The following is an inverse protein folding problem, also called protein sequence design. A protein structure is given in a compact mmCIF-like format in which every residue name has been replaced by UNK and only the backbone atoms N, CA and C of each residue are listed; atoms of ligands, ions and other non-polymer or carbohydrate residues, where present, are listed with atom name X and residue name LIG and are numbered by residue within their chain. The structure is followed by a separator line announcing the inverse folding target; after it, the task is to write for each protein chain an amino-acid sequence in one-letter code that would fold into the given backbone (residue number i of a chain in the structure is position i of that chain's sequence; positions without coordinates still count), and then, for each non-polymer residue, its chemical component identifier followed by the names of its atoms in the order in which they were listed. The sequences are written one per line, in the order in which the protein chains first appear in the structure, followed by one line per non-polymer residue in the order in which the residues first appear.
data_IF_830579958415
#
_entry.id   IF_830579958415
#
_cell.length_a   1.000
_cell.length_b   1.000
_cell.length_c   1.000
_cell.angle_alpha   90.00
_cell.angle_beta   90.00
_cell.angle_gamma   90.00
#
_symmetry.space_group_name_H-M   'P 1'
#
loop_
_entity.id
_entity.type
_entity.pdbx_description
1 polymer ?
#
# COMPACT_ATOMS: atom_id res chain seq x y z
N UNK A 1 -7.91 14.72 -34.23
CA UNK A 1 -9.74 13.98 -34.49
C UNK A 1 -9.77 14.92 -35.98
N UNK A 2 -10.35 13.69 -36.77
CA UNK A 2 -11.20 14.20 -37.59
C UNK A 2 -12.31 13.10 -37.99
N UNK A 3 -13.80 13.04 -36.93
CA UNK A 3 -14.63 12.33 -36.47
C UNK A 3 -15.78 11.50 -38.30
N UNK A 4 -15.18 10.87 -38.95
CA UNK A 4 -16.30 10.34 -39.95
C UNK A 4 -15.57 8.80 -39.81
N UNK A 5 -16.83 8.16 -39.73
CA UNK A 5 -17.04 6.66 -39.83
C UNK A 5 -16.69 6.02 -38.56
N UNK A 6 -16.61 6.05 -37.16
CA UNK A 6 -16.93 4.99 -36.20
C UNK A 6 -15.76 4.34 -35.93
N UNK A 7 -14.76 3.83 -36.24
CA UNK A 7 -13.48 3.39 -36.17
C UNK A 7 -12.85 4.12 -34.92
N UNK A 8 -12.17 3.98 -33.43
CA UNK A 8 -11.53 4.34 -32.80
C UNK A 8 -10.35 4.31 -33.68
N UNK A 9 -9.38 5.32 -34.38
CA UNK A 9 -8.03 4.67 -35.11
C UNK A 9 -6.51 5.65 -34.03
N UNK A 10 -6.18 4.84 -33.56
CA UNK A 10 -4.75 5.30 -33.29
C UNK A 10 -3.69 5.30 -33.36
N UNK A 11 -2.77 6.21 -33.03
CA UNK A 11 -1.58 6.47 -34.23
C UNK A 11 -0.46 6.07 -32.68
N UNK A 12 -0.04 4.98 -33.00
CA UNK A 12 0.87 4.15 -32.44
C UNK A 12 2.57 4.43 -32.83
N UNK A 13 3.41 4.62 -31.90
CA UNK A 13 4.77 5.12 -32.36
C UNK A 13 5.74 3.67 -31.70
N UNK A 14 6.01 3.43 -32.57
CA UNK A 14 7.05 2.18 -32.52
C UNK A 14 8.37 2.96 -32.25
N UNK A 15 9.19 2.75 -31.10
CA UNK A 15 10.73 2.27 -30.64
C UNK A 15 11.34 1.87 -31.08
N UNK A 16 11.17 0.69 -31.98
CA UNK A 16 12.59 -0.39 -32.09
C UNK A 16 13.44 -0.34 -33.12
N UNK A 17 14.38 -0.73 -33.60
CA UNK A 17 15.59 -0.65 -34.64
C UNK A 17 15.39 -0.82 -35.80
N UNK A 18 15.35 -0.23 -36.64
CA UNK A 18 15.00 -0.55 -38.30
C UNK A 18 13.61 -0.54 -38.96
N UNK A 19 13.56 1.07 -39.31
CA UNK A 19 12.73 1.33 -40.11
C UNK A 19 11.66 1.98 -39.73
N UNK A 20 11.41 3.72 -40.35
CA UNK A 20 9.99 4.01 -39.83
C UNK A 20 8.83 3.61 -40.79
N UNK A 21 7.83 3.17 -40.51
CA UNK A 21 6.70 2.70 -40.93
C UNK A 21 5.39 3.94 -39.83
N UNK A 22 4.81 4.81 -40.17
CA UNK A 22 4.15 5.18 -39.73
C UNK A 22 2.83 4.73 -40.41
N UNK A 23 1.49 3.88 -39.77
CA UNK A 23 0.36 3.38 -40.31
C UNK A 23 -0.58 3.54 -39.01
N UNK A 24 -1.56 3.40 -39.76
CA UNK A 24 -3.43 3.31 -38.93
C UNK A 24 -3.36 1.79 -38.85
N UNK A 25 -3.71 1.83 -37.11
CA UNK A 25 -4.02 0.35 -37.07
C UNK A 25 -5.65 0.12 -36.07
N UNK A 26 -6.29 -1.00 -36.53
CA UNK A 26 -8.14 -1.00 -36.02
C UNK A 26 -7.62 -2.01 -34.48
N UNK A 27 -8.26 -1.51 -33.63
CA UNK A 27 -8.22 -1.72 -32.01
C UNK A 27 -8.04 -3.50 -31.89
N UNK A 28 -9.20 -4.25 -32.89
CA UNK A 28 -9.23 -5.64 -33.08
C UNK A 28 -8.08 -6.35 -33.07
N UNK A 29 -6.95 -5.93 -33.72
CA UNK A 29 -6.02 -6.51 -33.81
C UNK A 29 -4.81 -6.87 -32.63
N UNK A 30 -5.01 -6.06 -31.95
CA UNK A 30 -4.70 -5.88 -30.08
C UNK A 30 -4.91 -7.35 -29.53
N UNK A 31 -4.51 -8.99 -30.13
CA UNK A 31 -4.91 -9.99 -28.81
C UNK A 31 -3.75 -10.73 -28.74
N UNK A 32 -3.22 -10.35 -27.69
CA UNK A 32 -2.44 -11.66 -27.62
C UNK A 32 -2.76 -12.58 -26.91
N UNK A 33 -2.71 -13.73 -26.98
CA UNK A 33 -3.15 -15.19 -26.44
C UNK A 33 -3.06 -15.09 -25.39
N UNK A 34 -3.88 -15.98 -24.56
CA UNK A 34 -3.21 -16.68 -23.86
C UNK A 34 -3.86 -18.23 -23.87
N UNK A 35 -3.19 -19.18 -23.32
CA UNK A 35 -2.78 -20.49 -23.73
C UNK A 35 -3.68 -21.06 -22.79
N UNK A 36 -4.54 -21.99 -23.59
CA UNK A 36 -5.59 -22.54 -22.85
C UNK A 36 -5.22 -24.32 -23.51
N UNK A 37 -5.08 -25.36 -22.44
CA UNK A 37 -4.57 -26.72 -22.57
C UNK A 37 -6.07 -27.20 -23.07
N UNK A 38 -6.03 -28.56 -24.15
CA UNK A 38 -6.97 -29.26 -23.67
C UNK A 38 -6.28 -30.37 -24.34
N UNK A 39 -7.12 -31.40 -23.50
CA UNK A 39 -6.27 -33.40 -23.72
C UNK A 39 -7.23 -34.20 -24.68
N UNK A 40 -6.76 -35.36 -25.36
CA UNK A 40 -7.19 -36.04 -25.83
C UNK A 40 -8.28 -36.55 -27.48
N UNK A 41 -7.67 -36.92 -27.94
CA UNK A 41 -8.27 -37.92 -28.92
C UNK A 41 -7.34 -38.93 -29.38
N UNK A 42 -7.95 -40.71 -29.37
CA UNK A 42 -7.14 -41.54 -29.73
C UNK A 42 -6.08 -42.03 -30.67
N UNK A 43 -5.63 -43.05 -30.66
CA UNK A 43 -5.02 -43.86 -31.52
C UNK A 43 -4.29 -44.56 -32.10
N UNK A 44 -3.20 -45.64 -32.06
CA UNK A 44 -2.20 -46.22 -32.49
C UNK A 44 -1.07 -46.01 -33.65
N UNK A 45 0.09 -46.09 -33.93
CA UNK A 45 0.91 -47.57 -33.91
C UNK A 45 2.20 -47.19 -33.73
N UNK A 46 3.11 -48.49 -33.74
CA UNK A 46 4.21 -49.08 -33.07
C UNK A 46 5.28 -48.27 -33.94
N UNK A 47 6.42 -48.24 -33.22
CA UNK A 47 7.76 -49.15 -33.41
C UNK A 47 8.64 -48.36 -32.85
N UNK A 48 9.27 -49.14 -31.51
CA UNK A 48 11.16 -49.06 -31.34
C UNK A 48 12.02 -47.82 -30.95
N UNK A 49 12.94 -48.15 -29.34
CA UNK A 49 14.19 -48.19 -29.30
C UNK A 49 14.88 -46.71 -28.29
N UNK A 50 15.58 -47.18 -27.87
CA UNK A 50 16.66 -46.74 -26.95
C UNK A 50 16.53 -45.03 -26.48
N UNK A 51 17.48 -44.41 -25.36
CA UNK A 51 17.83 -45.13 -24.30
C UNK A 51 18.27 -44.07 -23.41
N UNK A 52 18.21 -44.32 -22.11
CA UNK A 52 18.59 -43.27 -20.67
C UNK A 52 18.27 -42.07 -20.56
N UNK A 53 18.66 -41.26 -19.54
CA UNK A 53 18.67 -40.02 -18.93
C UNK A 53 17.93 -39.67 -17.88
N UNK A 54 17.74 -40.26 -16.42
CA UNK A 54 17.03 -39.94 -15.43
C UNK A 54 17.36 -38.25 -14.74
N UNK A 55 16.08 -37.50 -14.82
CA UNK A 55 15.82 -36.34 -13.69
C UNK A 55 14.33 -36.60 -13.13
N UNK A 56 14.26 -36.65 -11.65
CA UNK A 56 12.92 -36.43 -10.65
C UNK A 56 12.80 -35.29 -10.28
N UNK A 57 11.63 -35.08 -10.44
CA UNK A 57 10.57 -34.29 -9.37
C UNK A 57 10.12 -33.07 -9.06
N UNK A 58 8.99 -32.67 -9.89
CA UNK A 58 8.22 -31.47 -9.47
C UNK A 58 7.28 -31.94 -8.25
N UNK A 59 6.89 -30.94 -7.10
CA UNK A 59 6.17 -30.69 -6.33
C UNK A 59 4.81 -30.03 -6.67
N UNK A 60 3.55 -30.37 -6.79
CA UNK A 60 2.35 -30.23 -7.49
C UNK A 60 1.79 -29.23 -5.85
N UNK A 61 2.03 -27.54 -6.66
CA UNK A 61 1.04 -27.02 -5.78
C UNK A 61 -0.07 -26.71 -5.47
N UNK A 62 -1.29 -27.03 -4.35
CA UNK A 62 -2.68 -27.48 -4.35
C UNK A 62 -3.09 -25.81 -4.67
N UNK A 63 -3.73 -25.76 -5.38
CA UNK A 63 -4.92 -24.78 -5.33
C UNK A 63 -6.69 -24.88 -4.30
N UNK A 64 -6.09 -23.62 -3.45
CA UNK A 64 -7.38 -23.53 -2.36
C UNK A 64 -8.39 -22.17 -3.03
N UNK A 65 -9.67 -22.47 -3.50
CA UNK A 65 -10.68 -21.20 -3.52
C UNK A 65 -11.12 -20.11 -2.56
N UNK A 66 -10.45 -19.18 -2.68
CA UNK A 66 -11.05 -18.00 -2.26
C UNK A 66 -12.07 -17.21 -2.74
N UNK A 67 -13.56 -16.47 -2.05
CA UNK A 67 -14.56 -16.09 -2.88
C UNK A 67 -14.39 -14.64 -2.55
N UNK A 68 -15.33 -14.12 -3.54
CA UNK A 68 -15.61 -12.98 -4.44
C UNK A 68 -15.87 -11.98 -3.47
N UNK A 69 -15.32 -10.61 -2.99
CA UNK A 69 -15.98 -9.54 -2.04
C UNK A 69 -15.56 -8.67 -3.07
N UNK A 70 -17.10 -8.37 -3.16
CA UNK A 70 -17.82 -6.69 -4.60
C UNK A 70 -17.13 -5.81 -3.39
N UNK A 71 -15.98 -4.77 -4.45
CA UNK A 71 -15.37 -3.60 -3.64
C UNK A 71 -16.70 -2.23 -3.80
N UNK A 72 -16.76 -1.81 -2.86
CA UNK A 72 -17.79 -0.69 -2.78
C UNK A 72 -16.41 0.46 -2.57
N UNK A 73 -16.34 1.09 -3.31
CA UNK A 73 -15.09 2.60 -3.19
C UNK A 73 -16.25 3.82 -2.46
N UNK A 74 -15.06 4.09 -1.59
CA UNK A 74 -15.94 4.98 -0.69
C UNK A 74 -14.81 6.45 -0.52
N UNK A 75 -14.21 7.02 -1.24
CA UNK A 75 -13.31 8.18 -1.06
C UNK A 75 -13.65 9.13 -0.31
N UNK A 76 -12.54 9.29 0.74
CA UNK A 76 -12.46 9.94 1.91
C UNK A 76 -11.23 10.60 1.64
N UNK A 77 -10.63 11.69 1.04
CA UNK A 77 -9.49 12.38 1.19
C UNK A 77 -9.05 13.26 2.71
N UNK A 78 -7.72 12.54 3.49
CA UNK A 78 -7.36 13.16 4.10
C UNK A 78 -6.12 13.11 4.04
N UNK A 79 -5.29 14.70 3.72
CA UNK A 79 -3.99 14.90 3.67
C UNK A 79 -3.10 14.32 5.27
N UNK A 80 -2.24 14.83 5.26
CA UNK A 80 -1.23 14.44 6.35
C UNK A 80 -0.78 15.47 7.27
N UNK A 81 -1.58 15.97 8.71
CA UNK A 81 -0.67 16.55 9.56
C UNK A 81 0.11 16.26 10.54
N UNK A 82 1.06 16.89 10.65
CA UNK A 82 2.61 16.49 11.54
C UNK A 82 2.34 16.46 12.80
N UNK A 83 2.73 15.61 13.44
CA UNK A 83 2.96 15.63 15.12
C UNK A 83 2.97 16.89 15.84
N UNK A 84 2.33 16.65 16.91
CA UNK A 84 2.39 17.69 18.51
C UNK A 84 2.13 16.42 19.44
N UNK A 85 3.12 15.81 20.07
CA UNK A 85 3.24 15.89 21.52
C UNK A 85 2.25 15.56 22.23
N UNK A 86 2.04 14.69 23.41
CA UNK A 86 1.08 14.58 24.42
C UNK A 86 1.76 16.00 25.56
N UNK A 87 0.95 16.83 25.57
CA UNK A 87 0.66 18.17 26.86
C UNK A 87 -0.62 17.20 27.42
N UNK A 88 -0.46 17.15 28.56
CA UNK A 88 -1.83 16.84 29.66
C UNK A 88 -1.79 18.23 29.81
N UNK A 89 -3.18 18.27 28.76
CA UNK A 89 -4.25 18.78 28.77
C UNK A 89 -5.68 18.77 29.63
N UNK A 90 -5.86 19.66 29.99
CA UNK A 90 -7.02 19.95 30.97
C UNK A 90 -8.22 19.04 30.27
N UNK A 91 -8.81 17.81 30.96
CA UNK A 91 -10.10 17.29 29.71
C UNK A 91 -10.81 17.83 30.01
N UNK A 92 -10.87 19.06 31.20
CA UNK A 92 -12.50 18.80 31.66
C UNK A 92 -13.23 19.84 30.58
N UNK A 93 -12.93 20.44 29.32
CA UNK A 93 -13.33 20.76 28.66
C UNK A 93 -14.64 19.33 27.24
N UNK A 94 -13.81 19.32 27.29
CA UNK A 94 -14.68 17.67 26.51
C UNK A 94 -15.64 16.76 27.70
N UNK A 95 -15.38 17.12 28.98
CA UNK A 95 -16.10 16.89 30.43
C UNK A 95 -17.50 17.73 30.31
N UNK A 96 -18.21 19.14 29.15
CA UNK A 96 -18.90 19.71 29.75
C UNK A 96 -20.56 19.93 28.87
N UNK A 97 -21.06 19.68 29.74
CA UNK A 97 -22.53 19.74 29.21
C UNK A 97 -22.92 20.91 28.35
N UNK A 98 -23.39 20.53 26.86
CA UNK A 98 -23.79 21.99 25.97
C UNK A 98 -24.71 22.34 26.65
N UNK A 99 -25.95 22.11 27.58
CA UNK A 99 -27.06 22.89 27.96
C UNK A 99 -26.99 23.90 29.03
N UNK A 100 -25.73 23.39 29.88
CA UNK A 100 -25.25 24.45 31.32
C UNK A 100 -23.75 24.61 30.96
N UNK A 101 -23.09 24.32 29.83
CA UNK A 101 -21.71 24.67 30.33
C UNK A 101 -21.04 24.26 31.35
N UNK A 102 -21.54 22.89 32.09
CA UNK A 102 -20.98 22.62 33.82
C UNK A 102 -20.38 21.01 32.81
N UNK A 103 -19.64 20.81 34.25
CA UNK A 103 -19.51 19.43 33.94
C UNK A 103 -20.45 18.62 34.00
N UNK A 104 -20.78 17.55 33.45
CA UNK A 104 -21.37 16.52 33.37
C UNK A 104 -22.26 16.09 35.21
N UNK A 105 -23.32 16.41 35.42
CA UNK A 105 -24.36 16.12 36.45
C UNK A 105 -25.04 14.82 35.54
N UNK A 106 -24.86 13.52 36.35
CA UNK A 106 -25.85 12.71 36.07
C UNK A 106 -25.57 12.14 34.86
N UNK A 107 -24.74 12.29 33.54
CA UNK A 107 -24.79 12.07 32.40
C UNK A 107 -25.87 11.12 31.07
N UNK A 108 -26.43 11.55 31.01
CA UNK A 108 -27.51 10.75 29.94
C UNK A 108 -27.04 10.92 28.37
N UNK A 109 -27.10 9.49 27.96
CA UNK A 109 -27.34 9.89 26.12
C UNK A 109 -28.43 9.78 25.95
N UNK A 110 -28.85 10.82 24.46
CA UNK A 110 -30.11 10.66 23.65
C UNK A 110 -29.53 10.34 22.50
N UNK A 111 -30.86 9.62 21.94
CA UNK A 111 -31.00 9.10 20.70
C UNK A 111 -30.17 9.77 19.74
N UNK A 112 -29.49 10.83 19.68
CA UNK A 112 -28.29 10.88 18.40
C UNK A 112 -27.32 10.75 19.08
N UNK A 113 -26.80 9.96 20.13
CA UNK A 113 -25.75 9.44 20.59
C UNK A 113 -24.67 10.63 21.44
N UNK A 114 -25.72 11.86 21.65
CA UNK A 114 -24.87 13.22 22.46
C UNK A 114 -25.42 13.21 23.85
N UNK A 115 -24.52 13.65 24.85
CA UNK A 115 -24.82 13.17 26.09
C UNK A 115 -25.18 14.59 26.68
N UNK A 116 -25.78 14.76 28.01
CA UNK A 116 -25.93 15.65 28.60
C UNK A 116 -26.49 15.20 29.74
N UNK A 117 -26.92 16.67 31.07
CA UNK A 117 -26.91 16.41 32.05
C UNK A 117 -28.35 15.95 32.10
N UNK A 118 -28.78 14.90 33.08
CA UNK A 118 -29.61 14.26 33.48
C UNK A 118 -31.39 15.59 33.28
N UNK A 119 -30.35 16.83 34.25
CA UNK A 119 -31.79 17.95 34.67
C UNK A 119 -31.43 18.79 33.10
N UNK A 120 -30.95 18.76 32.60
CA UNK A 120 -31.02 19.62 31.51
C UNK A 120 -31.64 18.82 30.22
N UNK A 121 -31.84 18.04 29.68
CA UNK A 121 -32.51 17.21 29.47
C UNK A 121 -34.08 17.20 30.05
N UNK A 122 -34.32 16.96 31.18
CA UNK A 122 -35.74 17.05 31.69
C UNK A 122 -36.30 18.12 31.79
N UNK A 123 -35.47 19.53 31.54
CA UNK A 123 -35.82 20.73 31.71
C UNK A 123 -36.20 21.35 29.74
N UNK A 124 -35.40 20.61 29.00
CA UNK A 124 -35.36 21.03 27.88
C UNK A 124 -36.80 20.41 26.99
N UNK A 125 -36.96 19.50 27.58
CA UNK A 125 -38.58 18.26 27.65
C UNK A 125 -39.84 18.82 28.13
N UNK A 126 -39.47 20.10 29.11
CA UNK A 126 -40.35 20.37 29.98
C UNK A 126 -41.79 21.30 29.29
N UNK A 127 -42.54 20.49 28.64
CA UNK A 127 -44.17 21.30 27.91
C UNK A 127 -43.36 21.06 26.32
N UNK A 128 -42.39 20.28 26.20
CA UNK A 128 -42.03 20.24 24.69
C UNK A 128 -42.28 18.76 24.30
N UNK A 129 -42.73 18.69 22.63
CA UNK A 129 -42.95 16.79 22.29
C UNK A 129 -41.66 17.07 21.43
N UNK A 130 -40.53 17.52 21.33
CA UNK A 130 -39.55 17.24 20.85
C UNK A 130 -38.03 18.70 21.07
N UNK A 131 -37.27 17.99 20.68
CA UNK A 131 -35.59 18.36 21.39
C UNK A 131 -34.98 18.44 20.31
N UNK A 132 -34.06 19.55 20.24
CA UNK A 132 -33.36 19.67 19.16
C UNK A 132 -31.94 19.53 20.02
N UNK A 133 -31.40 18.40 19.51
CA UNK A 133 -29.83 18.77 19.79
C UNK A 133 -29.24 19.65 19.26
N UNK A 134 -28.36 20.25 20.43
CA UNK A 134 -27.09 21.48 19.85
C UNK A 134 -26.43 21.27 18.91
N UNK A 135 -25.71 20.15 19.40
CA UNK A 135 -24.50 19.33 18.92
C UNK A 135 -24.41 19.21 17.28
N UNK A 136 -25.52 18.13 17.20
CA UNK A 136 -25.86 17.70 15.74
C UNK A 136 -26.85 18.27 14.75
N UNK A 137 -27.72 19.03 15.82
CA UNK A 137 -29.12 19.72 15.38
C UNK A 137 -30.24 18.69 14.67
N UNK A 138 -30.13 17.21 14.93
CA UNK A 138 -31.17 16.38 15.17
C UNK A 138 -32.08 16.71 16.05
N UNK A 139 -33.44 16.33 15.70
CA UNK A 139 -34.52 16.38 16.63
C UNK A 139 -34.96 15.23 17.15
N UNK A 140 -34.57 15.37 18.17
CA UNK A 140 -35.24 14.18 19.30
C UNK A 140 -37.02 14.23 19.68
N UNK A 141 -37.50 13.43 18.87
CA UNK A 141 -39.16 12.97 19.28
C UNK A 141 -39.48 12.35 20.83
N UNK A 142 -38.75 11.26 20.74
CA UNK A 142 -38.72 9.84 22.07
C UNK A 142 -37.86 10.84 22.87
N UNK A 143 -38.59 10.91 24.17
CA UNK A 143 -38.39 10.49 25.04
C UNK A 143 -37.63 9.84 26.32
N UNK A 144 -36.61 9.21 25.49
CA UNK A 144 -35.57 8.13 25.89
C UNK A 144 -34.35 8.60 26.04
N UNK A 145 -34.09 8.27 27.59
CA UNK A 145 -32.35 8.45 27.01
C UNK A 145 -31.51 7.38 28.28
N UNK A 146 -30.62 7.17 28.03
CA UNK A 146 -29.46 6.16 29.18
C UNK A 146 -28.71 6.55 29.32
N UNK A 147 -28.57 6.53 30.81
CA UNK A 147 -27.29 7.08 31.90
C UNK A 147 -26.04 6.40 31.28
N UNK A 148 -25.17 7.47 31.19
CA UNK A 148 -23.77 6.92 30.75
C UNK A 148 -23.05 6.91 31.98
N UNK A 149 -22.82 5.71 32.79
CA UNK A 149 -21.77 5.23 34.09
C UNK A 149 -20.26 5.57 34.02
N UNK A 150 -19.96 5.62 32.70
CA UNK A 150 -18.23 5.77 31.40
C UNK A 150 -18.24 7.09 31.94
N UNK A 151 -19.04 8.31 31.45
CA UNK A 151 -18.91 9.94 31.69
C UNK A 151 -18.78 10.18 32.92
N UNK A 152 -20.05 9.54 33.54
CA UNK A 152 -20.39 9.88 34.83
C UNK A 152 -19.23 9.78 35.78
N UNK A 153 -17.81 8.67 35.76
CA UNK A 153 -17.29 8.04 36.00
C UNK A 153 -15.91 8.59 35.74
N UNK A 154 -15.53 9.40 34.40
CA UNK A 154 -14.89 10.20 34.44
C UNK A 154 -14.62 11.81 34.80
N UNK A 155 -15.64 12.49 35.02
CA UNK A 155 -16.11 13.40 35.72
C UNK A 155 -15.43 13.28 37.02
N UNK A 156 -16.21 12.12 38.20
CA UNK A 156 -15.81 12.01 39.62
C UNK A 156 -14.12 12.09 39.51
N UNK A 157 -13.53 11.24 38.54
CA UNK A 157 -11.79 11.39 38.70
C UNK A 157 -11.25 12.68 38.30
N UNK A 158 -11.84 13.56 37.13
CA UNK A 158 -11.30 14.76 36.99
C UNK A 158 -11.22 15.51 37.95
N UNK A 159 -12.74 15.68 39.03
CA UNK A 159 -12.86 16.78 40.06
C UNK A 159 -12.27 16.28 41.40
N UNK A 160 -11.55 14.87 41.39
CA UNK A 160 -10.66 13.83 42.17
C UNK A 160 -9.29 14.32 42.47
N UNK A 161 -8.90 14.51 41.21
CA UNK A 161 -7.77 15.23 40.97
C UNK A 161 -7.12 16.49 41.14
N UNK A 162 -8.23 17.27 41.36
CA UNK A 162 -7.73 18.83 41.19
C UNK A 162 -8.02 19.00 42.85
N UNK A 163 -8.60 18.33 43.75
CA UNK A 163 -8.60 18.34 45.03
C UNK A 163 -7.84 17.46 45.92
N UNK A 164 -7.09 17.12 45.36
CA UNK A 164 -5.69 15.94 45.79
C UNK A 164 -4.63 16.50 46.59
N UNK A 165 -4.98 17.84 47.54
CA UNK A 165 -4.31 18.63 48.27
C UNK A 165 -4.70 18.82 49.70
N UNK A 166 -5.81 18.05 50.02
CA UNK A 166 -6.12 18.31 51.47
C UNK A 166 -6.90 16.96 51.57
N UNK A 167 -6.08 16.00 52.22
CA UNK A 167 -7.01 14.89 52.90
C UNK A 167 -6.42 13.18 52.72
N UNK A 168 -5.48 12.94 53.38
CA UNK A 168 -4.52 11.56 52.92
C UNK A 168 -5.72 10.68 54.06
N UNK A 169 -6.52 10.44 53.76
CA UNK A 169 -7.15 8.59 54.94
C UNK A 169 -8.03 8.24 53.98
N UNK A 170 -6.91 6.79 54.32
CA UNK A 170 -7.49 5.40 53.97
C UNK A 170 -8.26 5.32 53.04
N UNK A 171 -8.08 4.81 52.08
CA UNK A 171 -8.88 4.26 50.67
C UNK A 171 -9.33 3.36 50.71
N UNK A 172 -10.26 2.60 52.51
CA UNK A 172 -11.07 1.68 51.91
C UNK A 172 -11.88 1.95 50.52
N UNK A 173 -11.94 0.88 50.14
CA UNK A 173 -13.55 0.48 49.22
C UNK A 173 -14.31 0.71 50.00
N UNK A 174 -15.64 1.10 49.97
CA UNK A 174 -16.93 1.49 50.90
C UNK A 174 -17.31 -0.04 50.52
N UNK A 175 -17.42 -1.01 51.58
CA UNK A 175 -18.08 -2.42 51.81
C UNK A 175 -19.59 -1.95 51.27
N UNK A 176 -19.83 -2.60 50.00
CA UNK A 176 -21.12 -2.84 49.96
C UNK A 176 -22.21 -2.70 51.68
N UNK A 177 -22.91 -1.43 51.50
CA UNK A 177 -23.94 -1.51 52.68
C UNK A 177 -24.73 -3.15 52.95
N UNK A 178 -24.45 -3.59 54.04
CA UNK A 178 -25.31 -4.83 54.14
C UNK A 178 -26.70 -4.45 53.76
N UNK A 179 -26.94 -3.91 54.53
CA UNK A 179 -28.37 -3.39 54.43
C UNK A 179 -29.04 -2.39 53.37
N UNK A 180 -30.25 -2.55 53.35
CA UNK A 180 -31.43 -1.90 52.45
C UNK A 180 -30.93 -0.31 52.77
N UNK A 181 -30.65 0.67 51.75
CA UNK A 181 -30.52 2.28 52.55
C UNK A 181 -32.38 3.03 52.51
N UNK A 182 -33.27 2.03 51.69
CA UNK A 182 -34.50 2.47 52.00
C UNK A 182 -35.11 1.85 53.52
N UNK A 183 -34.84 0.77 53.88
CA UNK A 183 -35.44 -0.08 54.76
C UNK A 183 -34.64 -0.39 56.28
N UNK A 184 -33.30 0.20 56.07
CA UNK A 184 -32.56 -0.62 56.98
C UNK A 184 -32.37 -2.46 57.12
N UNK A 185 -32.80 -3.62 56.24
CA UNK A 185 -33.29 -4.19 56.01
C UNK A 185 -32.05 -5.45 55.18
N UNK A 186 -31.69 -6.50 55.88
CA UNK A 186 -30.25 -7.01 54.73
C UNK A 186 -30.53 -7.45 53.45
N UNK A 187 -29.69 -7.39 52.83
CA UNK A 187 -30.02 -7.47 51.34
C UNK A 187 -29.45 -8.99 51.12
N UNK A 188 -30.72 -9.64 50.56
CA UNK A 188 -30.47 -11.00 50.78
C UNK A 188 -30.83 -11.38 49.14
N UNK A 189 -31.68 -10.54 48.23
CA UNK A 189 -32.05 -10.42 46.81
C UNK A 189 -31.44 -9.87 46.09
N UNK A 190 -31.41 -10.46 44.99
CA UNK A 190 -30.55 -9.69 43.41
C UNK A 190 -31.95 -9.73 42.54
N UNK A 191 -31.95 -8.36 42.36
CA UNK A 191 -33.54 -8.12 41.13
C UNK A 191 -32.89 -8.02 39.52
N UNK A 192 -33.25 -9.28 39.19
CA UNK A 192 -32.49 -9.64 37.56
C UNK A 192 -33.01 -8.11 36.74
N UNK A 193 -33.97 -7.45 36.75
CA UNK A 193 -34.54 -6.57 35.74
C UNK A 193 -33.79 -5.63 36.10
N UNK A 194 -33.44 -5.08 37.63
CA UNK A 194 -33.00 -3.49 37.98
C UNK A 194 -31.53 -3.64 38.20
N UNK A 195 -31.03 -5.24 37.88
CA UNK A 195 -29.79 -5.17 38.00
C UNK A 195 -28.73 -4.87 39.67
N UNK A 196 -29.66 -4.80 40.49
CA UNK A 196 -29.38 -4.63 42.03
C UNK A 196 -29.76 -5.22 43.11
N UNK A 197 -29.08 -4.94 44.70
CA UNK A 197 -29.25 -5.64 45.72
C UNK A 197 -30.57 -5.49 46.37
N UNK A 198 -31.27 -6.19 46.72
CA UNK A 198 -32.57 -5.75 47.46
C UNK A 198 -33.19 -6.25 48.70
N UNK A 199 -34.07 -6.17 49.54
CA UNK A 199 -34.07 -6.79 50.78
C UNK A 199 -35.44 -7.29 50.51
N UNK A 200 -35.89 -7.77 51.21
CA UNK A 200 -37.71 -8.33 51.35
C UNK A 200 -38.75 -7.32 50.90
N UNK A 201 -38.51 -6.23 52.00
CA UNK A 201 -39.48 -5.05 51.91
C UNK A 201 -39.31 -4.86 50.52
N UNK A 202 -38.39 -4.17 49.93
CA UNK A 202 -37.98 -4.09 48.04
C UNK A 202 -38.72 -4.87 46.83
N UNK A 203 -38.89 -6.13 47.63
CA UNK A 203 -39.12 -7.54 46.36
C UNK A 203 -40.74 -6.96 46.95
N UNK A 204 -41.41 -7.18 47.57
CA UNK A 204 -42.99 -6.70 47.67
C UNK A 204 -43.39 -5.19 47.64
N UNK A 205 -42.56 -4.12 47.19
CA UNK A 205 -43.02 -3.16 47.06
C UNK A 205 -43.69 -2.89 45.78
N UNK A 206 -44.33 -1.71 45.64
CA UNK A 206 -44.82 -1.44 44.15
C UNK A 206 -43.95 -1.59 42.74
N UNK A 207 -42.56 -0.55 43.45
CA UNK A 207 -41.65 -0.43 42.65
C UNK A 207 -40.91 -2.07 41.75
N UNK A 208 -41.63 -2.80 42.45
CA UNK A 208 -41.12 -4.02 42.08
C UNK A 208 -41.88 -5.00 42.10
N UNK A 209 -43.41 -4.95 42.24
CA UNK A 209 -44.42 -6.04 41.64
C UNK A 209 -43.87 -6.90 41.26
N UNK A 210 -43.27 -6.47 39.88
CA UNK A 210 -43.62 -7.35 38.68
C UNK A 210 -41.85 -7.77 38.23
N UNK A 211 -40.97 -7.86 39.14
CA UNK A 211 -39.65 -7.58 38.66
C UNK A 211 -39.19 -9.34 39.34
N UNK A 212 -37.79 -9.57 38.91
CA UNK A 212 -37.57 -11.11 39.12
C UNK A 212 -36.70 -11.10 40.18
N UNK A 213 -36.84 -11.94 41.05
CA UNK A 213 -36.34 -11.67 42.20
C UNK A 213 -35.08 -13.00 42.11
N UNK A 214 -34.02 -13.44 42.67
CA UNK A 214 -32.90 -14.31 43.00
C UNK A 214 -32.21 -14.42 44.47
N UNK A 215 -32.17 -15.23 44.96
CA UNK A 215 -31.56 -15.36 46.12
C UNK A 215 -29.91 -14.58 45.66
N UNK A 216 -29.25 -14.38 46.41
CA UNK A 216 -27.70 -13.72 46.03
C UNK A 216 -26.93 -15.02 45.70
N UNK A 217 -26.93 -15.51 45.90
CA UNK A 217 -25.87 -16.86 45.88
C UNK A 217 -26.56 -17.59 44.52
N UNK A 218 -27.59 -18.15 44.47
CA UNK A 218 -28.37 -18.55 43.11
C UNK A 218 -28.45 -17.50 41.72
N UNK A 219 -28.39 -16.11 42.16
CA UNK A 219 -27.65 -14.95 40.69
C UNK A 219 -26.25 -15.40 41.02
N UNK A 220 -25.30 -15.57 41.61
CA UNK A 220 -24.37 -15.55 41.59
C UNK A 220 -23.88 -16.67 40.86
N UNK A 221 -24.63 -17.58 41.65
CA UNK A 221 -24.38 -18.74 40.43
C UNK A 221 -24.36 -18.63 38.96
N UNK A 222 -25.89 -18.34 38.50
CA UNK A 222 -26.73 -18.46 37.27
C UNK A 222 -25.47 -17.39 36.00
N UNK A 223 -25.16 -16.04 37.40
CA UNK A 223 -24.09 -15.07 36.39
C UNK A 223 -22.66 -15.70 36.07
N UNK A 224 -22.29 -16.58 37.29
CA UNK A 224 -20.92 -16.97 36.87
C UNK A 224 -20.68 -18.11 36.08
N UNK A 225 -22.02 -18.82 35.65
CA UNK A 225 -21.98 -19.90 34.47
C UNK A 225 -22.03 -18.98 33.05
N UNK A 226 -23.18 -17.92 33.02
CA UNK A 226 -23.55 -17.44 31.90
C UNK A 226 -22.15 -16.72 31.19
N UNK A 227 -21.14 -16.21 32.40
CA UNK A 227 -19.87 -16.06 32.17
C UNK A 227 -18.88 -16.48 31.87
N UNK A 228 -19.09 -17.39 32.28
CA UNK A 228 -17.73 -18.60 32.16
C UNK A 228 -18.16 -19.18 30.45
N UNK A 229 -19.37 -19.66 30.28
CA UNK A 229 -20.12 -19.70 28.68
C UNK A 229 -19.48 -18.83 27.80
N UNK A 230 -19.46 -17.55 27.73
CA UNK A 230 -18.65 -16.81 27.38
C UNK A 230 -17.47 -16.28 27.45
N UNK A 231 -16.98 -16.40 28.31
CA UNK A 231 -14.99 -16.34 28.67
C UNK A 231 -14.57 -17.65 27.14
N UNK A 232 -14.78 -18.84 27.41
CA UNK A 232 -14.09 -19.57 26.67
C UNK A 232 -14.56 -19.45 25.41
N UNK A 233 -15.11 -19.21 24.54
CA UNK A 233 -15.10 -18.61 23.19
C UNK A 233 -14.20 -17.37 22.91
N UNK A 234 -14.20 -16.42 23.70
CA UNK A 234 -13.61 -15.44 23.57
C UNK A 234 -11.99 -15.54 23.92
N UNK A 235 -11.77 -16.46 24.69
CA UNK A 235 -10.24 -16.85 24.33
C UNK A 235 -9.67 -17.86 23.35
N UNK A 236 -10.58 -18.30 22.64
CA UNK A 236 -10.48 -19.33 21.48
C UNK A 236 -10.61 -18.04 20.18
N UNK A 237 -11.48 -17.25 19.64
CA UNK A 237 -11.40 -15.94 18.98
C UNK A 237 -9.94 -15.36 19.28
N UNK A 238 -9.65 -14.61 20.70
CA UNK A 238 -8.53 -14.22 21.11
C UNK A 238 -7.27 -15.03 20.55
N UNK A 239 -6.56 -16.27 20.40
CA UNK A 239 -5.98 -16.93 19.82
C UNK A 239 -5.68 -16.92 18.37
N UNK A 240 -7.09 -17.37 17.71
CA UNK A 240 -7.29 -17.33 16.16
C UNK A 240 -6.90 -15.79 15.59
N UNK A 241 -7.49 -14.59 16.10
CA UNK A 241 -7.06 -13.41 16.08
C UNK A 241 -5.34 -12.93 15.89
N UNK A 242 -4.84 -13.54 16.99
CA UNK A 242 -3.45 -13.27 17.07
C UNK A 242 -2.72 -14.05 16.11
N UNK A 243 -3.15 -15.39 16.31
CA UNK A 243 -2.32 -16.02 14.45
C UNK A 243 -2.56 -15.48 13.51
N UNK A 244 -4.02 -15.21 13.01
CA UNK A 244 -3.85 -14.36 11.61
C UNK A 244 -3.11 -13.31 11.65
N UNK A 245 -3.03 -12.38 12.70
CA UNK A 245 -2.31 -11.06 12.46
C UNK A 245 -1.07 -11.52 12.37
N UNK A 246 -0.16 -12.76 13.10
CA UNK A 246 1.22 -12.80 12.88
C UNK A 246 1.51 -13.44 11.46
N UNK A 247 0.47 -14.37 10.94
CA UNK A 247 0.63 -14.45 10.04
C UNK A 247 0.34 -13.34 8.87
N UNK A 248 -0.69 -12.41 8.98
CA UNK A 248 -0.75 -11.58 7.84
C UNK A 248 0.70 -10.37 8.07
N UNK A 249 1.13 -10.54 8.90
CA UNK A 249 2.25 -9.37 9.71
C UNK A 249 3.70 -10.17 8.35
N UNK A 250 3.79 -11.72 8.71
CA UNK A 250 4.47 -12.04 8.13
C UNK A 250 4.23 -11.88 6.73
N UNK A 251 3.27 -12.05 6.10
CA UNK A 251 2.99 -11.91 4.20
C UNK A 251 3.24 -10.50 4.06
N UNK A 252 2.94 -9.37 4.82
CA UNK A 252 3.04 -7.89 4.75
C UNK A 252 4.93 -8.17 4.37
N UNK A 253 5.35 -8.62 5.57
CA UNK A 253 7.27 -8.45 5.27
C UNK A 253 7.60 -9.40 4.32
N UNK A 254 7.09 -10.35 3.57
CA UNK A 254 7.80 -10.97 2.61
C UNK A 254 7.28 -10.18 1.44
N UNK A 255 5.90 -9.94 1.16
CA UNK A 255 5.57 -8.85 0.10
C UNK A 255 6.44 -7.23 0.00
N UNK A 256 6.79 -6.77 0.62
CA UNK A 256 8.01 -5.87 1.07
C UNK A 256 9.23 -6.01 -0.10
N UNK A 257 9.98 -7.39 0.76
CA UNK A 257 10.98 -7.61 0.51
C UNK A 257 10.66 -8.23 -1.14
N UNK A 258 9.40 -9.12 -1.71
CA UNK A 258 9.58 -9.26 -3.37
C UNK A 258 9.51 -7.92 -4.10
N UNK A 259 9.49 -7.09 -3.27
CA UNK A 259 8.86 -5.58 -4.05
C UNK A 259 10.52 -4.87 -4.53
N UNK A 260 11.22 -5.38 -3.24
CA UNK A 260 12.65 -4.37 -3.08
C UNK A 260 13.45 -5.75 -4.03
N UNK A 261 13.40 -6.67 -4.00
CA UNK A 261 14.30 -7.44 -4.72
C UNK A 261 13.72 -7.29 -6.12
N UNK A 262 12.48 -7.67 -6.83
CA UNK A 262 12.34 -6.84 -8.25
C UNK A 262 12.62 -5.78 -8.45
N UNK A 263 12.56 -4.74 -7.67
CA UNK A 263 13.27 -3.33 -8.10
C UNK A 263 14.28 -3.23 -8.58
N UNK A 264 15.65 -4.01 -7.22
CA UNK A 264 16.60 -4.48 -7.45
C UNK A 264 17.09 -5.27 -8.55
N UNK A 265 16.51 -6.10 -9.28
CA UNK A 265 16.48 -7.12 -10.61
C UNK A 265 16.36 -6.10 -11.27
N UNK A 266 15.25 -5.24 -11.46
CA UNK A 266 15.37 -4.23 -12.77
C UNK A 266 15.82 -3.45 -12.98
N UNK A 267 17.00 -2.66 -11.49
CA UNK A 267 17.89 -1.90 -11.72
C UNK A 267 19.15 -2.49 -12.28
N UNK A 268 19.08 -3.76 -12.01
CA UNK A 268 20.53 -4.66 -12.41
C UNK A 268 20.28 -4.75 -13.68
N UNK A 269 19.29 -4.95 -14.41
CA UNK A 269 19.37 -5.34 -16.27
C UNK A 269 19.44 -3.89 -16.77
N UNK A 270 18.81 -3.16 -16.24
CA UNK A 270 19.07 -1.82 -17.08
C UNK A 270 20.65 -1.30 -16.82
N UNK A 271 21.40 -1.59 -15.99
CA UNK A 271 22.65 -1.30 -15.33
C UNK A 271 23.54 -2.31 -16.90
N UNK A 272 23.05 -4.14 -16.49
CA UNK A 272 24.16 -4.28 -17.87
C UNK A 272 23.70 -3.56 -19.38
N UNK A 273 22.30 -3.79 -19.79
CA UNK A 273 22.11 -2.71 -21.09
C UNK A 273 22.55 -1.50 -20.88
N UNK A 274 22.71 -0.84 -20.00
CA UNK A 274 23.77 0.63 -20.24
C UNK A 274 25.24 0.24 -20.56
N UNK A 275 25.88 -0.76 -19.35
CA UNK A 275 27.31 -1.14 -19.77
C UNK A 275 27.74 -1.65 -20.98
N UNK A 276 26.32 -2.55 -21.77
CA UNK A 276 26.50 -3.25 -23.10
C UNK A 276 26.63 -2.30 -24.43
N UNK A 277 26.03 -1.50 -23.65
CA UNK A 277 25.54 -0.02 -25.05
C UNK A 277 26.53 0.52 -24.72
N UNK A 278 27.58 0.82 -24.30
CA UNK A 278 28.73 1.76 -23.75
C UNK A 278 29.96 1.39 -24.80
N UNK A 279 30.17 -0.09 -23.79
CA UNK A 279 31.12 -0.74 -24.69
C UNK A 279 31.16 -1.38 -26.01
N UNK A 280 29.98 -1.63 -26.33
CA UNK A 280 29.58 -1.73 -27.86
C UNK A 280 30.07 -0.42 -29.05
N UNK A 281 29.69 1.01 -28.20
CA UNK A 281 29.84 2.17 -28.62
C UNK A 281 31.24 2.41 -28.78
N UNK A 282 32.37 2.18 -28.05
CA UNK A 282 33.32 2.41 -28.11
C UNK A 282 34.41 2.01 -28.69
N UNK A 283 33.85 0.44 -28.86
CA UNK A 283 34.26 -0.57 -29.87
C UNK A 283 34.23 -0.38 -31.19
N UNK A 284 32.83 0.40 -31.31
CA UNK A 284 32.73 1.10 -32.83
C UNK A 284 33.28 1.81 -33.29
N UNK A 285 34.00 2.76 -32.13
CA UNK A 285 34.56 4.10 -32.84
C UNK A 285 36.11 3.98 -32.60
N UNK A 286 36.29 2.64 -32.01
CA UNK A 286 37.78 2.27 -32.03
C UNK A 286 38.14 1.44 -33.75
N UNK A 287 36.88 0.57 -33.81
CA UNK A 287 37.09 0.21 -35.28
C UNK A 287 37.20 1.29 -36.45
N UNK A 288 36.17 2.84 -36.56
CA UNK A 288 36.18 3.36 -37.37
C UNK A 288 37.41 4.16 -37.05
N UNK A 289 38.38 4.21 -35.87
CA UNK A 289 39.52 5.12 -35.77
C UNK A 289 40.51 4.42 -36.75
N UNK A 290 40.72 3.17 -36.02
CA UNK A 290 41.75 1.99 -37.07
C UNK A 290 41.24 2.08 -38.60
N UNK A 291 40.52 2.03 -38.93
CA UNK A 291 40.29 1.99 -40.54
C UNK A 291 41.08 3.47 -41.12
N UNK A 292 40.42 4.65 -40.08
CA UNK A 292 41.00 5.69 -41.06
C UNK A 292 42.33 6.11 -40.79
N UNK A 293 42.93 5.27 -39.86
CA UNK A 293 44.49 5.88 -39.45
C UNK A 293 45.13 4.39 -40.85
N UNK A 294 44.68 3.08 -40.93
CA UNK A 294 44.84 2.52 -42.00
C UNK A 294 44.75 3.15 -43.39
N UNK A 295 43.82 3.71 -43.64
CA UNK A 295 43.81 4.44 -45.08
C UNK A 295 44.08 5.89 -44.61
N UNK A 296 44.45 6.57 -43.91
CA UNK A 296 45.52 7.45 -43.95
C UNK A 296 46.96 7.06 -44.53
N UNK A 297 47.52 6.02 -43.63
CA UNK A 297 49.04 5.72 -44.00
C UNK A 297 48.78 5.27 -45.49
N UNK A 298 47.87 4.63 -45.67
CA UNK A 298 47.96 3.85 -47.30
C UNK A 298 47.99 4.66 -48.29
N UNK A 299 47.26 6.31 -48.29
CA UNK A 299 47.41 7.01 -48.78
C UNK A 299 48.50 8.35 -48.79
N UNK A 300 49.48 8.19 -47.74
CA UNK A 300 50.47 8.64 -47.63
C UNK A 300 51.23 8.49 -48.06
N UNK A 301 51.60 6.70 -47.91
CA UNK A 301 52.26 5.79 -48.81
C UNK A 301 52.48 6.14 -50.27
N UNK A 302 51.08 5.96 -51.28
CA UNK A 302 50.77 6.42 -52.42
C UNK A 302 51.56 8.02 -52.57
N UNK A 303 51.10 8.98 -51.80
CA UNK A 303 51.70 10.17 -52.02
C UNK A 303 53.58 10.58 -52.05
N UNK A 304 53.95 9.80 -51.51
CA UNK A 304 55.42 9.31 -51.56
C UNK A 304 55.80 8.37 -52.29
N UNK A 305 55.23 7.59 -53.33
CA UNK A 305 55.48 7.46 -54.25
C UNK A 305 55.04 7.98 -55.30
N UNK A 306 54.10 8.56 -55.26
CA UNK A 306 53.79 10.16 -56.49
C UNK A 306 55.01 11.04 -56.93
N UNK A 307 55.56 10.99 -55.79
CA UNK A 307 56.13 12.34 -55.46
C UNK A 307 57.56 11.89 -55.93
N UNK A 308 58.14 10.60 -55.78
CA UNK A 308 59.02 10.11 -56.30
C UNK A 308 58.91 9.98 -57.94
N UNK A 309 57.79 9.24 -58.37
CA UNK A 309 57.62 9.59 -59.61
C UNK A 309 57.65 10.69 -60.49
N UNK A 310 56.68 11.51 -59.72
CA UNK A 310 56.93 13.07 -60.13
C UNK A 310 58.72 13.60 -60.50
N UNK A 311 59.49 13.32 -59.57
CA UNK A 311 61.52 13.83 -59.60
C UNK A 311 61.66 12.92 -60.44
N UNK A 312 61.14 11.90 -60.64
CA UNK A 312 62.27 11.05 -62.03
C UNK A 312 61.52 11.70 -63.02
N UNK A 313 60.63 11.92 -62.97
CA UNK A 313 59.83 12.66 -64.84
C UNK A 313 60.34 13.75 -64.87
N UNK A 314 60.47 14.96 -63.66
CA UNK A 314 61.34 15.60 -63.94
C UNK A 314 62.76 15.81 -64.17
N UNK A 315 63.51 14.71 -63.63
CA UNK A 315 64.67 14.60 -64.15
C UNK A 315 65.33 14.16 -65.28
N UNK A 316 63.66 13.31 -66.01
CA UNK A 316 63.78 12.90 -67.40
C UNK A 316 63.68 14.22 -68.18
N UNK A 317 62.77 14.82 -68.02
CA UNK A 317 62.35 15.89 -68.88
C UNK A 317 63.89 17.01 -68.62
N UNK A 318 64.23 17.05 -67.67
CA UNK A 318 65.34 18.26 -67.80
C UNK A 318 66.52 17.68 -68.20
N UNK A 319 66.87 16.22 -68.66
CA UNK A 319 67.65 15.65 -69.41
C UNK A 319 67.49 15.64 -71.04
N UNK A 320 66.27 15.51 -70.92
CA UNK A 320 65.57 15.73 -72.18
C UNK A 320 65.90 17.27 -73.32
N UNK A 321 65.64 18.27 -72.48
CA UNK A 321 65.86 19.38 -72.54
C UNK A 321 67.41 19.68 -72.92
N UNK A 322 68.05 19.53 -72.07
CA UNK A 322 69.63 19.41 -72.03
C UNK A 322 69.83 18.81 -73.68
N UNK A 323 69.28 17.90 -73.71
CA UNK A 323 69.79 17.12 -74.72
C UNK A 323 69.37 18.23 -76.14
N UNK A 324 67.75 18.14 -76.11
CA UNK A 324 67.39 19.13 -76.96
C UNK A 324 67.88 20.63 -77.50
N UNK A 325 68.43 20.90 -76.42
CA UNK A 325 69.29 22.38 -76.72
C UNK A 325 71.03 21.94 -76.80
N UNK A 326 71.08 21.27 -76.92
CA UNK A 326 72.79 20.90 -77.81
C UNK A 326 73.17 21.24 -78.24
N UNK A 327 74.00 22.56 -78.75
CA UNK A 327 74.54 22.72 -79.78
C UNK A 327 75.64 22.19 -80.97
N UNK A 328 76.06 20.78 -80.39
CA UNK A 328 76.51 20.27 -81.20
C UNK A 328 76.12 18.88 -81.56
N UNK A 329 76.51 18.89 -83.36
CA UNK A 329 74.84 17.84 -84.38
C UNK A 329 75.68 16.39 -83.83
N UNK A 330 76.97 16.16 -83.39
CA UNK A 330 77.86 15.58 -83.47
C UNK A 330 77.52 14.80 -81.75
N UNK A 331 77.26 15.35 -80.73
CA UNK A 331 77.31 14.79 -79.46
C UNK A 331 75.70 14.81 -79.35
N UNK A 332 74.66 15.23 -79.96
CA UNK A 332 73.66 15.06 -80.45
C UNK A 332 73.26 13.53 -80.56
N UNK A 333 73.54 12.90 -81.67
CA UNK A 333 73.82 12.06 -82.35
C UNK A 333 74.28 11.05 -81.62
N UNK A 334 75.47 10.95 -81.02
CA UNK A 334 76.64 9.92 -80.58
C UNK A 334 75.95 9.38 -78.94
N UNK A 335 75.81 10.00 -78.11
CA UNK A 335 75.14 9.55 -76.97
C UNK A 335 73.95 8.34 -77.12
N UNK A 336 74.46 7.16 -76.87
CA UNK A 336 73.53 5.94 -76.66
C UNK A 336 72.40 6.16 -75.26
N UNK A 337 71.12 6.19 -76.34
CA UNK A 337 69.64 6.07 -75.60
C UNK A 337 69.85 5.84 -73.94
N UNK A 338 70.01 6.52 -73.38
CA UNK A 338 69.63 5.99 -71.67
C UNK A 338 68.34 6.06 -71.52
N UNK A 339 67.73 5.50 -71.77
CA UNK A 339 65.87 5.43 -71.94
C UNK A 339 65.56 3.94 -71.45
N UNK A 340 66.59 3.19 -70.77
CA UNK A 340 66.13 2.01 -69.93
C UNK A 340 64.72 2.48 -68.91
N UNK A 341 63.75 2.12 -69.56
CA UNK A 341 62.42 2.62 -69.08
C UNK A 341 62.50 1.51 -67.54
#
# INVERSE_FOLDING_TARGET
MNKQAGREEFFVHYAGLNRRQNEWVDKTRLVIPKSVKEGQVANSTDAEMNEEGKTPLKQEEEDDDAPDVKKVKVDVDIAPSTNSRMASGDFAEELTCLLCSELFQDPVMVECGHNFCRNCIDKAWNGQESFTCPDCKEVITEKRCTTNRALANLVKKTVGSTSALTSAKTGEKPKPSENCPEHDERLKLYCKDDGTLSCVICRDSLKHASHNFLPILDAVGVYRTELSDIVAPLEEALKVTEQLTTQQAEKVEQHKSNIADFKQHIESEFEKLHTFLKERKENLLEQLQEQGENLLKEMESNMVKLQENNDSIKETITMADERVNDSDSISFLTVSAVCSL
#
